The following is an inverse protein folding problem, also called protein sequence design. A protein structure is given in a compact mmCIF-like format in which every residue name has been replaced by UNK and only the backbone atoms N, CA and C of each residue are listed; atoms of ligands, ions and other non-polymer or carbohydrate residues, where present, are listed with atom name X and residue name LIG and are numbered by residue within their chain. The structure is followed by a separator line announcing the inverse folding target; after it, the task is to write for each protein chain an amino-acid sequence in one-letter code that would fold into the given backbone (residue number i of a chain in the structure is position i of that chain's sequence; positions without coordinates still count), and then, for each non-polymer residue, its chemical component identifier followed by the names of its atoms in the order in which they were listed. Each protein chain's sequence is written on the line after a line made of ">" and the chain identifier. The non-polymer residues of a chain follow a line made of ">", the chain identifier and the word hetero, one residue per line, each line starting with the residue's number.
data_IF_268769141191
#
_entry.id   IF_268769141191
#
_cell.length_a   1.000
_cell.length_b   1.000
_cell.length_c   1.000
_cell.angle_alpha   90.00
_cell.angle_beta   90.00
_cell.angle_gamma   90.00
#
_symmetry.space_group_name_H-M   'P 1'
#
loop_
_entity.id
_entity.type
_entity.pdbx_description
1 polymer ?
#
# COMPACT_ATOMS: atom_id res chain seq x y z
N UNK A 1 6.79 7.02 -20.36
CA UNK A 1 6.30 6.31 -20.61
C UNK A 1 5.85 5.12 -19.35
N UNK A 2 4.61 5.25 -18.09
CA UNK A 2 4.57 4.50 -16.91
C UNK A 2 4.22 2.99 -18.17
N UNK A 3 4.83 2.17 -17.53
CA UNK A 3 4.28 0.51 -18.41
C UNK A 3 3.07 0.03 -17.21
N UNK A 4 2.32 0.95 -17.07
CA UNK A 4 0.67 0.15 -16.01
C UNK A 4 0.03 1.14 -16.26
N UNK A 5 -1.50 0.74 -16.38
CA UNK A 5 -2.37 1.48 -16.49
C UNK A 5 -3.60 1.79 -15.04
N UNK A 6 -3.21 0.63 -14.18
CA UNK A 6 -3.63 0.71 -13.18
C UNK A 6 -3.20 0.87 -11.80
N UNK A 7 -3.19 1.93 -11.00
CA UNK A 7 -2.32 1.87 -9.55
C UNK A 7 -3.36 1.64 -8.75
N UNK A 8 -2.86 0.97 -7.62
CA UNK A 8 -3.89 0.72 -6.15
C UNK A 8 -3.05 1.88 -5.66
N UNK A 9 -3.68 2.24 -4.40
CA UNK A 9 -3.33 3.03 -3.65
C UNK A 9 -4.11 2.53 -1.94
N UNK A 10 -3.36 1.93 -1.13
CA UNK A 10 -4.28 1.50 0.13
C UNK A 10 -3.76 2.57 1.40
N UNK A 11 -4.05 3.42 1.94
CA UNK A 11 -4.15 4.09 3.22
C UNK A 11 -4.70 3.45 4.46
N UNK A 12 -4.18 2.95 5.44
CA UNK A 12 -4.19 2.27 7.06
C UNK A 12 -3.75 3.01 8.35
N UNK A 13 -5.09 3.04 8.81
CA UNK A 13 -5.28 3.83 10.07
C UNK A 13 -4.23 2.52 11.40
N UNK A 14 -2.93 3.09 11.51
CA UNK A 14 -2.30 2.19 12.12
C UNK A 14 -2.68 2.43 13.92
N UNK A 15 -2.40 0.73 14.12
CA UNK A 15 -2.49 0.74 15.49
C UNK A 15 -1.02 0.89 16.21
N UNK A 16 -0.95 1.66 17.33
CA UNK A 16 0.59 2.08 17.39
C UNK A 16 1.15 0.96 18.51
N UNK A 17 0.29 -0.04 18.56
CA UNK A 17 1.20 -1.15 19.78
C UNK A 17 1.03 -2.11 18.65
N UNK A 18 0.92 -1.97 17.51
CA UNK A 18 1.25 -2.98 16.25
C UNK A 18 2.07 -2.92 15.05
N UNK A 19 3.13 -2.14 15.28
CA UNK A 19 3.53 -1.45 14.16
C UNK A 19 4.63 -2.73 13.38
N UNK A 20 5.32 -3.04 14.41
CA UNK A 20 6.39 -4.34 13.77
C UNK A 20 5.57 -5.79 13.01
N UNK A 21 4.51 -5.78 13.56
CA UNK A 21 3.31 -6.54 13.10
C UNK A 21 2.86 -6.08 11.80
N UNK A 22 2.83 -5.03 11.74
CA UNK A 22 2.10 -4.13 10.21
C UNK A 22 3.32 -3.76 9.51
N UNK A 23 4.66 -4.13 9.74
CA UNK A 23 5.81 -3.75 9.00
C UNK A 23 6.14 -5.87 8.45
N UNK A 24 5.40 -6.81 9.05
CA UNK A 24 6.12 -7.95 9.06
C UNK A 24 3.97 -7.97 7.82
N UNK A 25 3.29 -7.96 7.77
CA UNK A 25 2.16 -7.85 7.42
C UNK A 25 2.93 -6.66 5.42
N UNK A 26 3.30 -5.77 5.28
CA UNK A 26 3.88 -4.76 4.42
C UNK A 26 4.78 -5.70 3.43
N UNK A 27 6.11 -6.58 4.37
CA UNK A 27 6.97 -6.94 3.79
C UNK A 27 6.26 -8.18 3.07
N UNK A 28 5.38 -8.99 3.61
CA UNK A 28 4.82 -10.28 3.03
C UNK A 28 4.14 -9.77 1.90
N UNK A 29 3.17 -8.61 2.04
CA UNK A 29 2.30 -8.18 0.62
C UNK A 29 3.54 -7.63 -0.55
N UNK A 30 4.30 -7.19 0.12
CA UNK A 30 4.95 -6.56 -1.28
C UNK A 30 5.70 -7.67 -2.05
N UNK A 31 6.25 -9.18 -1.15
CA UNK A 31 6.72 -9.95 -1.63
C UNK A 31 5.66 -10.71 -2.83
N UNK A 32 4.36 -10.65 -2.48
CA UNK A 32 3.06 -11.66 -3.03
C UNK A 32 2.78 -10.95 -4.16
N UNK A 33 2.51 -9.22 -4.28
CA UNK A 33 2.51 -8.74 -5.56
C UNK A 33 3.26 -8.99 -6.83
N UNK A 34 4.74 -8.38 -5.99
CA UNK A 34 5.77 -8.84 -6.95
C UNK A 34 6.12 -9.98 -7.58
N UNK A 35 5.69 -11.37 -7.17
CA UNK A 35 5.54 -12.59 -7.24
C UNK A 35 4.44 -12.73 -8.46
N UNK A 36 3.43 -12.48 -8.20
CA UNK A 36 1.87 -12.05 -8.91
C UNK A 36 2.07 -10.73 -10.09
N UNK A 37 3.51 -10.65 -10.80
CA UNK A 37 3.40 -9.52 -11.54
C UNK A 37 2.68 -8.15 -10.94
N UNK A 38 2.76 -7.38 -10.03
CA UNK A 38 2.40 -6.50 -9.85
C UNK A 38 4.04 -5.90 -9.64
N UNK A 39 3.89 -4.06 -9.65
CA UNK A 39 4.67 -3.35 -9.59
C UNK A 39 4.44 -2.92 -8.13
N UNK A 40 5.33 -3.01 -7.22
CA UNK A 40 5.07 -2.51 -5.65
C UNK A 40 5.78 -1.50 -5.48
N UNK A 41 5.60 -0.40 -5.34
CA UNK A 41 6.16 1.08 -5.31
C UNK A 41 6.95 1.15 -3.78
N UNK A 42 5.52 0.98 -2.97
CA UNK A 42 6.19 0.99 -1.84
C UNK A 42 5.16 0.75 -0.41
N UNK A 43 5.32 0.47 0.74
CA UNK A 43 4.60 0.27 1.75
C UNK A 43 5.41 1.73 2.44
N UNK A 44 4.74 3.09 3.41
CA UNK A 44 5.22 3.79 3.59
C UNK A 44 4.50 4.08 5.05
N UNK A 45 5.64 4.01 6.01
CA UNK A 45 4.89 4.39 7.43
C UNK A 45 5.25 6.16 7.17
N UNK A 46 4.59 6.69 8.13
CA UNK A 46 4.30 8.19 8.43
C UNK A 46 6.02 8.44 9.20
N UNK A 47 5.85 9.57 8.75
CA UNK A 47 7.50 10.28 9.53
C UNK A 47 7.68 11.84 9.70
N UNK A 48 8.23 11.76 10.69
CA UNK A 48 8.68 13.55 10.66
C UNK A 48 8.92 14.10 9.57
N UNK A 49 8.83 15.38 9.38
CA UNK A 49 9.10 16.05 8.11
C UNK A 49 10.12 16.74 8.36
N UNK A 50 11.26 16.76 7.64
CA UNK A 50 12.30 17.35 7.54
C UNK A 50 12.60 18.70 7.80
N UNK A 51 13.35 18.75 8.91
CA UNK A 51 13.04 20.10 9.70
C UNK A 51 13.50 21.54 8.70
N UNK A 52 12.69 22.59 8.80
CA UNK A 52 12.70 23.90 8.43
C UNK A 52 11.83 23.59 6.80
N UNK A 53 11.52 22.60 6.99
CA UNK A 53 10.22 22.39 5.89
C UNK A 53 8.80 23.00 5.92
N UNK A 54 9.02 24.00 4.82
CA UNK A 54 7.72 25.15 4.76
C UNK A 54 6.46 24.07 3.69
N UNK A 55 5.31 24.11 4.20
CA UNK A 55 3.92 23.95 3.19
C UNK A 55 4.54 25.27 1.79
N UNK A 56 3.69 24.26 0.86
CA UNK A 56 4.45 25.87 -0.44
C UNK A 56 3.18 26.62 -0.06
N UNK A 57 2.08 26.00 0.19
CA UNK A 57 0.76 27.21 -0.13
C UNK A 57 0.14 27.16 1.79
N UNK A 58 0.85 27.52 2.25
CA UNK A 58 0.76 27.77 3.77
C UNK A 58 -0.90 27.60 4.52
N UNK A 59 -1.85 28.35 3.51
CA UNK A 59 -3.18 28.52 3.39
C UNK A 59 -4.23 27.61 3.36
N UNK A 60 -3.58 26.45 2.25
CA UNK A 60 -4.56 25.50 1.77
C UNK A 60 -3.62 23.50 2.26
N UNK A 61 -2.44 24.11 2.84
CA UNK A 61 -1.94 23.00 2.93
C UNK A 61 -1.44 22.25 5.02
N UNK A 62 -1.99 21.25 5.10
CA UNK A 62 -2.08 20.79 6.26
C UNK A 62 -1.02 19.78 6.39
N UNK A 63 -0.58 19.35 7.81
CA UNK A 63 0.36 17.86 7.82
C UNK A 63 -0.56 16.73 7.99
N UNK A 64 0.12 15.66 7.31
CA UNK A 64 -0.89 14.64 7.57
C UNK A 64 -1.38 13.86 8.94
N UNK A 65 -2.10 12.81 8.57
CA UNK A 65 -1.62 12.14 9.96
C UNK A 65 -0.58 11.11 10.15
N UNK A 66 -0.33 11.42 11.80
CA UNK A 66 1.17 10.68 12.32
C UNK A 66 0.83 9.29 12.56
N UNK A 67 -0.70 8.60 12.31
CA UNK A 67 -0.64 7.28 12.01
C UNK A 67 -1.25 6.36 11.04
N UNK A 68 -0.84 7.34 9.52
CA UNK A 68 -1.32 6.77 8.13
C UNK A 68 -0.40 6.43 7.80
N UNK A 69 -0.61 5.10 6.95
CA UNK A 69 0.54 4.35 6.55
C UNK A 69 0.11 4.30 4.91
N UNK A 70 0.90 4.27 3.93
CA UNK A 70 0.39 4.23 2.62
C UNK A 70 1.05 3.04 1.73
N UNK A 71 0.02 1.89 1.19
CA UNK A 71 1.08 1.48 -0.01
C UNK A 71 0.31 1.42 -1.29
N UNK A 72 1.44 1.97 -2.01
CA UNK A 72 1.33 1.92 -3.52
C UNK A 72 1.78 0.89 -4.62
N UNK A 73 0.71 0.03 -5.36
CA UNK A 73 1.51 -0.77 -6.09
C UNK A 73 0.31 -0.55 -7.81
N UNK A 74 1.08 -1.41 -8.33
CA UNK A 74 0.44 -1.17 -10.09
C UNK A 74 0.54 -2.64 -10.99
N UNK A 75 0.19 -2.38 -11.83
CA UNK A 75 -0.37 -3.17 -12.70
C UNK A 75 -0.81 -2.89 -13.95
N UNK A 76 0.07 -3.50 -15.17
CA UNK A 76 -0.33 -3.03 -16.68
C UNK A 76 -1.66 -2.94 -17.33
N UNK A 77 -2.96 -3.61 -16.47
CA UNK A 77 -4.40 -3.61 -16.68
C UNK A 77 -5.13 -3.79 -15.83
N UNK A 78 -6.29 -3.95 -15.95
CA UNK A 78 -7.27 -4.75 -14.96
C UNK A 78 -7.26 -6.10 -14.67
N UNK A 79 -6.78 -6.64 -15.81
CA UNK A 79 -7.06 -8.35 -16.43
C UNK A 79 -5.48 -8.32 -15.65
N UNK A 80 -4.50 -8.02 -15.58
CA UNK A 80 -3.44 -8.32 -14.29
C UNK A 80 -3.61 -8.10 -13.38
N UNK A 81 -4.69 -7.38 -13.08
CA UNK A 81 -4.96 -7.33 -11.23
C UNK A 81 -5.95 -7.76 -10.86
N UNK A 82 -7.03 -8.62 -12.09
CA UNK A 82 -8.02 -9.56 -11.52
C UNK A 82 -7.14 -11.02 -11.40
N UNK A 83 -6.64 -11.46 -12.39
CA UNK A 83 -4.93 -12.63 -12.14
C UNK A 83 -4.44 -12.55 -11.23
N UNK A 84 -3.95 -11.49 -10.82
CA UNK A 84 -3.14 -11.11 -9.40
C UNK A 84 -3.73 -12.06 -8.33
N UNK A 85 -5.51 -10.89 -8.41
CA UNK A 85 -6.42 -11.61 -7.40
C UNK A 85 -6.47 -12.76 -7.06
N UNK A 86 -6.47 -13.61 -8.34
CA UNK A 86 -6.82 -15.16 -8.32
C UNK A 86 -5.58 -15.86 -7.96
N UNK A 87 -4.38 -15.46 -8.66
CA UNK A 87 -3.46 -16.24 -8.22
C UNK A 87 -2.83 -16.12 -6.99
N UNK A 88 -3.12 -14.99 -6.10
CA UNK A 88 -2.50 -15.13 -4.44
C UNK A 88 -3.62 -15.40 -4.13
N UNK A 89 -4.60 -15.83 -3.83
CA UNK A 89 -5.78 -16.39 -3.49
C UNK A 89 -5.18 -17.69 -3.11
N UNK A 90 -4.97 -18.40 -4.38
CA UNK A 90 -4.43 -20.06 -4.36
C UNK A 90 -2.75 -20.25 -3.89
N UNK A 91 -2.07 -19.04 -3.68
CA UNK A 91 -0.34 -19.04 -3.35
C UNK A 91 -0.40 -19.77 -1.51
N UNK A 92 0.14 -20.70 -1.50
CA UNK A 92 0.23 -20.83 -0.12
C UNK A 92 0.69 -19.58 1.05
N UNK A 93 1.62 -18.91 0.66
CA UNK A 93 2.18 -18.17 1.11
C UNK A 93 0.97 -17.18 1.70
N UNK A 94 -0.07 -16.39 0.36
CA UNK A 94 -0.90 -15.78 0.36
C UNK A 94 -2.18 -16.49 1.06
N UNK A 95 -2.49 -17.50 1.43
CA UNK A 95 -3.17 -18.35 1.96
C UNK A 95 -2.55 -18.23 3.47
N UNK A 96 -1.44 -18.71 4.20
CA UNK A 96 -1.15 -18.42 5.40
C UNK A 96 -0.94 -16.88 5.76
N UNK A 97 -0.66 -15.85 4.78
CA UNK A 97 -0.93 -14.67 5.27
C UNK A 97 -2.25 -13.86 5.73
N UNK A 98 -3.13 -14.04 4.87
CA UNK A 98 -4.53 -14.24 5.20
C UNK A 98 -5.21 -14.71 6.53
N UNK A 99 -4.50 -16.37 6.77
CA UNK A 99 -4.44 -17.02 8.13
C UNK A 99 -4.05 -15.91 9.33
N UNK A 100 -2.69 -15.56 9.25
CA UNK A 100 -1.89 -14.58 10.10
C UNK A 100 -2.27 -13.43 10.10
N UNK A 101 -2.79 -12.83 9.56
CA UNK A 101 -3.27 -11.87 9.66
C UNK A 101 -4.67 -11.58 9.80
N UNK A 102 -5.41 -12.38 9.93
CA UNK A 102 -7.25 -12.50 10.20
C UNK A 102 -7.50 -11.55 11.13
N UNK A 103 -7.13 -11.43 12.12
CA UNK A 103 -6.76 -9.99 13.26
C UNK A 103 -5.53 -9.06 12.41
N UNK A 104 -6.08 -8.34 11.22
CA UNK A 104 -5.05 -7.17 10.54
C UNK A 104 -4.18 -6.03 11.73
N UNK A 105 -3.00 -5.96 11.81
CA UNK A 105 -2.22 -5.28 12.69
C UNK A 105 -2.45 -3.33 12.34
N UNK A 106 -4.28 -3.22 12.10
CA UNK A 106 -4.51 -1.89 11.42
C UNK A 106 -5.63 -2.00 11.91
N UNK A 107 -6.33 -0.64 12.26
CA UNK A 107 -7.46 0.29 12.93
C UNK A 107 -8.42 -0.18 11.66
N UNK A 108 -8.07 0.14 10.28
CA UNK A 108 -8.88 0.27 9.28
C UNK A 108 -7.81 1.06 7.86
N UNK A 109 -8.70 0.42 6.75
CA UNK A 109 -8.18 1.15 5.29
C UNK A 109 -9.01 1.39 4.71
N UNK A 110 -8.70 2.08 3.47
CA UNK A 110 -8.93 2.43 1.90
C UNK A 110 -8.04 2.33 1.17
N UNK A 111 -9.18 1.43 0.38
CA UNK A 111 -7.93 1.38 -1.11
C UNK A 111 -8.94 2.38 -2.07
N UNK A 112 -7.93 3.07 -3.04
CA UNK A 112 -8.24 3.92 -4.29
C UNK A 112 -7.71 3.35 -5.45
N UNK A 113 -8.49 3.23 -6.45
CA UNK A 113 -7.64 3.14 -8.07
C UNK A 113 -7.54 4.25 -8.52
N UNK A 114 -6.29 4.34 -9.61
CA UNK A 114 -6.37 5.07 -9.91
C UNK A 114 -5.66 5.20 -11.25
N UNK A 115 -5.64 5.73 -12.35
CA UNK A 115 -5.04 5.97 -13.68
C UNK A 115 -4.05 6.91 -13.49
N UNK A 116 -2.66 6.97 -14.15
CA UNK A 116 -1.55 7.90 -14.71
C UNK A 116 -2.86 9.37 -15.40
N UNK A 117 -2.54 10.32 -14.59
CA UNK A 117 -3.31 11.38 -15.76
C UNK A 117 -1.98 12.24 -16.93
N UNK A 118 -0.62 11.57 -16.99
CA UNK A 118 0.21 12.25 -17.63
C UNK A 118 0.84 10.72 -18.03
N UNK A 119 1.61 10.69 -19.33
CA UNK A 119 2.63 9.91 -19.70
C UNK A 119 3.82 9.56 -19.06
#
# INVERSE_FOLDING_TARGET
>A
MLDYQLVCEVRYELDPHRLDEFADYARTWVRLIRRHGGIHHGFFMPREAPAGSAMSFASLGATGPANEAVALFAFSDDDAYRRYRESVAADPEGIEANTRFADPPFKSYRRCFLEPASE
#
